data_IF_685292489845
#
_entry.id   IF_685292489845
#
_cell.length_a   1.000
_cell.length_b   1.000
_cell.length_c   1.000
_cell.angle_alpha   90.00
_cell.angle_beta   90.00
_cell.angle_gamma   90.00
#
_symmetry.space_group_name_H-M   'P 1'
#
loop_
_entity.id
_entity.type
_entity.pdbx_description
1 polymer ?
#
# COMPACT_ATOMS: atom_id res chain seq x y z
N UNK A 1 51.31 -32.77 5.98
CA UNK A 1 51.33 -31.64 5.38
C UNK A 1 50.08 -31.56 4.56
N UNK A 2 49.68 -32.56 3.47
CA UNK A 2 48.74 -31.73 2.93
C UNK A 2 46.92 -31.94 3.56
N UNK A 3 46.90 -32.94 5.02
CA UNK A 3 45.96 -32.75 5.86
C UNK A 3 45.42 -31.36 6.19
N UNK A 4 45.99 -30.58 6.85
CA UNK A 4 45.97 -29.24 7.20
C UNK A 4 44.82 -28.48 5.89
N UNK A 5 45.08 -28.64 4.59
CA UNK A 5 44.78 -27.63 3.53
C UNK A 5 43.40 -28.19 3.18
N UNK A 6 42.83 -29.36 3.09
CA UNK A 6 41.36 -29.88 2.90
C UNK A 6 40.74 -29.75 3.71
N UNK A 7 41.05 -29.85 5.41
CA UNK A 7 40.29 -29.48 6.57
C UNK A 7 39.78 -27.94 6.57
N UNK A 8 40.92 -27.07 6.13
CA UNK A 8 40.68 -25.81 6.23
C UNK A 8 40.30 -25.06 5.12
N UNK A 9 39.84 -26.13 4.26
CA UNK A 9 38.73 -25.63 2.24
C UNK A 9 37.34 -26.50 3.06
N UNK A 10 37.34 -27.55 3.91
CA UNK A 10 35.92 -27.90 4.19
C UNK A 10 35.54 -26.95 5.10
N UNK A 11 36.18 -26.30 6.21
CA UNK A 11 36.11 -25.58 7.09
C UNK A 11 35.30 -24.14 6.44
N UNK A 12 35.81 -23.67 4.89
CA UNK A 12 35.75 -22.52 4.61
C UNK A 12 34.11 -22.39 3.47
N UNK A 13 34.33 -24.20 3.30
CA UNK A 13 32.89 -24.47 2.31
C UNK A 13 31.76 -24.34 3.42
N UNK A 14 31.87 -24.63 4.38
CA UNK A 14 30.94 -25.24 5.54
C UNK A 14 30.67 -23.74 5.79
N UNK A 15 31.52 -23.22 6.22
CA UNK A 15 31.12 -21.55 6.26
C UNK A 15 30.54 -20.80 5.54
N UNK A 16 31.31 -20.86 4.05
CA UNK A 16 30.32 -20.35 2.98
C UNK A 16 29.11 -20.59 2.72
N UNK A 17 28.15 -21.97 3.05
CA UNK A 17 26.92 -22.66 3.26
C UNK A 17 26.37 -22.03 3.85
N UNK A 18 26.65 -21.71 5.16
CA UNK A 18 26.21 -21.21 6.07
C UNK A 18 25.60 -19.70 6.05
N UNK A 19 27.10 -19.32 5.66
CA UNK A 19 26.55 -17.33 4.64
C UNK A 19 25.40 -17.33 3.73
N UNK A 20 25.49 -18.28 2.99
CA UNK A 20 24.08 -18.73 1.83
C UNK A 20 22.65 -19.03 2.22
N UNK A 21 23.10 -19.87 3.40
CA UNK A 21 21.71 -19.77 3.56
C UNK A 21 20.96 -18.87 4.91
N UNK A 22 21.79 -18.09 5.52
CA UNK A 22 21.18 -16.86 6.03
C UNK A 22 21.19 -15.80 4.75
N UNK A 23 21.67 -15.40 4.16
CA UNK A 23 21.65 -14.06 2.52
C UNK A 23 20.37 -14.60 2.15
N UNK A 24 19.96 -16.33 2.36
CA UNK A 24 18.65 -16.37 1.35
C UNK A 24 17.34 -16.14 2.47
N UNK A 25 17.41 -16.65 3.55
CA UNK A 25 16.49 -15.92 4.44
C UNK A 25 15.93 -14.75 4.62
N UNK A 26 17.02 -13.97 4.90
CA UNK A 26 17.29 -12.48 4.82
C UNK A 26 16.74 -11.97 3.08
N UNK A 27 16.65 -12.09 2.65
CA UNK A 27 16.56 -12.09 1.19
C UNK A 27 14.83 -12.93 0.93
N UNK A 28 14.41 -13.89 1.41
CA UNK A 28 13.21 -14.14 1.57
C UNK A 28 12.00 -12.93 2.51
N UNK A 29 12.31 -12.69 3.48
CA UNK A 29 12.14 -11.96 4.55
C UNK A 29 11.62 -11.20 3.86
N UNK A 30 13.01 -10.21 3.17
CA UNK A 30 12.94 -8.68 2.27
C UNK A 30 11.85 -8.59 1.02
N UNK A 31 11.70 -9.55 0.48
CA UNK A 31 10.65 -9.82 -0.34
C UNK A 31 9.32 -10.12 0.25
N UNK A 32 8.89 -10.65 1.36
CA UNK A 32 7.94 -11.00 1.53
C UNK A 32 7.46 -9.53 2.05
N UNK A 33 8.36 -8.81 2.71
CA UNK A 33 8.01 -7.42 3.18
C UNK A 33 7.42 -6.27 2.04
N UNK A 34 8.19 -6.25 0.49
CA UNK A 34 7.62 -5.83 -0.44
C UNK A 34 6.47 -6.64 -1.01
N UNK A 35 6.37 -8.14 -0.98
CA UNK A 35 4.92 -8.13 -1.21
C UNK A 35 3.56 -7.86 -0.21
N UNK A 36 3.75 -8.04 0.87
CA UNK A 36 3.39 -6.82 2.30
C UNK A 36 2.39 -5.36 1.86
N UNK A 37 4.02 -4.45 1.36
CA UNK A 37 3.33 -3.16 0.98
C UNK A 37 2.76 -2.89 -0.44
N UNK A 38 2.77 -4.08 -1.53
CA UNK A 38 2.23 -4.24 -2.69
C UNK A 38 0.60 -4.08 -2.60
N UNK A 39 -0.56 -3.52 -3.57
CA UNK A 39 -1.54 -3.09 -2.74
C UNK A 39 -2.30 -3.96 -4.61
N UNK A 40 -2.73 -5.37 -4.32
CA UNK A 40 -3.53 -5.67 -5.99
C UNK A 40 -4.79 -5.09 -6.00
N UNK A 41 -5.13 -5.62 -6.72
CA UNK A 41 -6.60 -4.84 -7.32
C UNK A 41 -7.40 -5.34 -6.78
N UNK A 42 -7.97 -6.81 -6.02
CA UNK A 42 -8.93 -7.13 -5.18
C UNK A 42 -8.76 -6.40 -3.84
N UNK A 43 -7.69 -5.95 -3.42
CA UNK A 43 -7.32 -5.37 -2.04
C UNK A 43 -7.78 -4.11 -2.41
N UNK A 44 -7.53 -3.38 -3.26
CA UNK A 44 -8.41 -2.03 -3.29
C UNK A 44 -9.77 -1.97 -3.88
N UNK A 45 -10.08 -3.30 -4.31
CA UNK A 45 -11.51 -2.58 -4.44
C UNK A 45 -12.03 -2.84 -3.42
N UNK A 46 -11.34 -3.94 -2.46
CA UNK A 46 -12.45 -4.36 -1.13
C UNK A 46 -12.40 -2.90 -0.43
N UNK A 47 -11.22 -2.58 -0.27
CA UNK A 47 -10.37 -0.61 0.02
C UNK A 47 -11.84 -0.07 -0.27
N UNK A 48 -12.06 0.66 -1.82
CA UNK A 48 -12.89 1.18 -2.17
C UNK A 48 -14.35 1.14 -1.49
N UNK A 49 -14.89 -0.10 -1.75
CA UNK A 49 -15.91 -0.70 -1.36
C UNK A 49 -16.34 -0.11 0.20
N UNK A 50 -15.35 -0.51 1.29
CA UNK A 50 -15.87 0.00 2.52
C UNK A 50 -15.40 1.58 3.04
N UNK A 51 -14.33 2.40 1.63
CA UNK A 51 -14.60 3.51 1.94
C UNK A 51 -15.59 4.39 1.36
N UNK A 52 -16.69 3.64 0.42
CA UNK A 52 -18.26 4.01 0.25
C UNK A 52 -18.99 3.87 1.34
N UNK A 53 -18.79 2.95 2.04
CA UNK A 53 -20.21 2.75 3.47
C UNK A 53 -19.65 3.63 4.45
N UNK A 54 -18.50 3.43 4.79
CA UNK A 54 -17.75 4.13 6.08
C UNK A 54 -17.66 5.37 6.23
N UNK A 55 -17.09 6.23 4.98
CA UNK A 55 -16.07 7.18 4.14
C UNK A 55 -14.69 7.12 4.87
N UNK A 56 -13.79 8.30 4.83
CA UNK A 56 -12.78 8.51 5.10
C UNK A 56 -11.87 7.91 6.41
N UNK A 57 -12.54 7.95 7.33
CA UNK A 57 -11.97 7.60 8.76
C UNK A 57 -11.73 6.84 9.21
N UNK A 58 -12.16 5.24 8.62
CA UNK A 58 -12.41 4.37 9.48
C UNK A 58 -11.36 3.12 8.90
N UNK A 59 -10.44 3.32 8.82
CA UNK A 59 -9.18 2.78 8.68
C UNK A 59 -8.56 1.84 9.28
N UNK A 60 -9.49 1.05 10.72
CA UNK A 60 -8.63 0.28 11.31
C UNK A 60 -10.24 -0.50 10.93
N UNK A 61 -11.29 -0.48 10.29
CA UNK A 61 -12.66 -1.15 10.17
C UNK A 61 -12.42 -1.77 8.84
N UNK A 62 -11.72 -1.00 7.93
CA UNK A 62 -11.23 -1.25 6.51
C UNK A 62 -9.95 -2.03 6.65
N UNK A 63 -8.93 -2.42 7.26
CA UNK A 63 -8.00 -3.46 7.70
C UNK A 63 -8.83 -4.66 7.90
N UNK A 64 -9.48 -4.48 8.87
CA UNK A 64 -10.36 -6.02 9.13
C UNK A 64 -11.09 -6.39 8.05
N UNK A 65 -11.55 -5.45 7.21
CA UNK A 65 -12.37 -6.04 6.00
C UNK A 65 -11.45 -6.89 4.88
N UNK A 66 -10.29 -5.82 4.68
CA UNK A 66 -9.56 -6.27 3.72
C UNK A 66 -8.47 -7.68 4.55
N UNK A 67 -8.04 -7.54 5.50
CA UNK A 67 -7.67 -8.87 6.55
C UNK A 67 -5.98 -9.22 5.76
N UNK A 68 -5.21 -8.44 4.59
CA UNK A 68 -4.25 -8.74 4.46
C UNK A 68 -3.20 -7.12 4.55
N UNK A 69 -4.31 -6.32 4.86
CA UNK A 69 -3.49 -4.84 5.00
C UNK A 69 -4.00 -4.81 6.74
N UNK A 70 -2.64 -4.03 7.32
CA UNK A 70 -2.66 -3.60 8.60
C UNK A 70 -3.18 -2.09 8.14
N UNK A 71 -3.52 -1.92 9.72
CA UNK A 71 -4.72 -0.21 9.65
C UNK A 71 -3.58 1.03 9.59
N UNK A 72 -2.03 0.80 9.68
CA UNK A 72 -0.70 2.37 9.41
C UNK A 72 -0.63 1.80 7.84
N UNK A 73 -0.90 0.50 7.15
CA UNK A 73 -0.52 0.38 5.63
C UNK A 73 -1.52 1.24 4.99
N UNK A 74 -3.02 0.43 5.59
CA UNK A 74 -4.59 1.24 5.30
C UNK A 74 -4.72 2.53 4.53
N UNK A 75 -4.35 3.58 6.34
CA UNK A 75 -4.03 4.76 6.37
C UNK A 75 -3.36 5.43 5.82
N UNK A 76 -1.82 4.79 5.33
CA UNK A 76 -0.95 5.48 4.37
C UNK A 76 -1.56 5.38 3.18
N UNK A 77 -2.09 4.27 2.55
CA UNK A 77 -2.61 4.02 1.30
C UNK A 77 -3.67 4.79 0.98
N UNK A 78 -4.64 5.08 2.22
CA UNK A 78 -5.75 5.92 1.97
C UNK A 78 -5.27 7.18 1.68
N UNK A 79 -4.13 8.00 2.38
CA UNK A 79 -3.49 9.35 2.49
C UNK A 79 -3.56 9.53 0.89
N UNK A 80 -2.25 8.82 0.36
CA UNK A 80 -1.85 8.71 -1.35
C UNK A 80 -2.67 8.63 -1.94
N UNK A 81 -4.30 7.84 -1.62
CA UNK A 81 -5.45 7.74 -2.98
C UNK A 81 -5.98 9.09 -2.74
N UNK A 82 -6.04 9.80 -1.89
CA UNK A 82 -6.67 11.84 -1.43
C UNK A 82 -6.09 12.26 -1.66
N UNK A 83 -4.89 12.13 -1.95
CA UNK A 83 -3.99 13.14 -2.24
C UNK A 83 -4.10 12.84 -3.85
N UNK A 84 -3.92 12.27 -4.60
CA UNK A 84 -3.88 12.10 -5.86
C UNK A 84 -5.24 12.38 -6.57
N UNK A 85 -6.06 12.31 -5.29
CA UNK A 85 -7.77 12.56 -6.21
C UNK A 85 -7.33 14.43 -5.93
N UNK A 86 -7.45 15.23 -4.42
CA UNK A 86 -7.29 16.10 -4.72
C UNK A 86 -5.96 16.94 -5.50
N UNK A 87 -4.94 16.44 -5.59
CA UNK A 87 -4.35 16.88 -6.80
C UNK A 87 -4.53 17.01 -7.94
N UNK A 88 -5.41 16.22 -8.50
CA UNK A 88 -6.00 16.44 -9.70
C UNK A 88 -7.12 17.38 -9.97
N UNK A 89 -7.57 17.88 -8.93
CA UNK A 89 -8.97 18.41 -8.72
C UNK A 89 -8.06 19.81 -8.56
N UNK A 90 -7.46 20.34 -7.75
CA UNK A 90 -6.53 21.79 -7.53
C UNK A 90 -6.18 21.96 -9.16
N UNK A 91 -5.41 21.00 -9.93
CA UNK A 91 -4.47 21.21 -11.26
C UNK A 91 -5.67 21.43 -12.20
N UNK A 92 -7.24 21.16 -12.42
CA UNK A 92 -8.12 21.29 -13.13
C UNK A 92 -8.73 22.02 -13.01
N UNK A 93 -9.04 23.36 -14.03
CA UNK A 93 -10.17 24.10 -14.02
C UNK A 93 -10.96 23.37 -14.39
N UNK A 94 -11.75 22.68 -13.44
CA UNK A 94 -13.47 21.94 -13.93
C UNK A 94 -14.04 22.72 -13.02
N UNK A 95 -15.48 21.86 -13.67
CA UNK A 95 -16.59 21.87 -12.48
C UNK A 95 -16.94 21.41 -11.56
N UNK A 96 -17.96 21.44 -10.79
CA UNK A 96 -17.89 20.14 -9.81
C UNK A 96 -18.54 19.15 -10.65
N UNK A 97 -19.39 18.96 -11.38
CA UNK A 97 -20.00 17.55 -11.78
C UNK A 97 -18.96 16.94 -12.63
N UNK A 98 -18.02 18.13 -13.21
CA UNK A 98 -16.90 17.28 -14.00
C UNK A 98 -15.98 16.54 -12.93
N UNK A 99 -15.16 17.16 -11.94
CA UNK A 99 -14.68 16.52 -10.74
C UNK A 99 -15.63 15.33 -10.00
N UNK A 100 -16.97 15.09 -9.67
CA UNK A 100 -17.56 14.32 -9.34
C UNK A 100 -17.31 13.12 -10.38
N UNK A 101 -17.65 13.39 -11.64
CA UNK A 101 -17.16 12.31 -12.54
C UNK A 101 -16.42 11.65 -12.39
N UNK A 102 -15.34 12.19 -12.39
CA UNK A 102 -13.81 11.67 -12.08
C UNK A 102 -13.74 11.04 -11.03
N UNK A 103 -14.15 11.38 -9.79
CA UNK A 103 -13.96 10.36 -8.79
C UNK A 103 -14.80 9.16 -8.56
N UNK A 104 -16.27 9.38 -9.46
CA UNK A 104 -16.95 7.99 -9.60
C UNK A 104 -16.32 7.08 -10.11
N UNK A 105 -15.30 7.59 -11.09
CA UNK A 105 -14.81 6.81 -12.28
C UNK A 105 -13.44 6.18 -11.70
N UNK A 106 -13.40 6.59 -10.61
CA UNK A 106 -11.90 6.34 -9.61
C UNK A 106 -12.51 5.26 -8.40
N UNK A 107 -14.14 4.57 -8.28
CA UNK A 107 -14.73 3.60 -7.62
C UNK A 107 -15.51 4.90 -6.37
N UNK A 108 -15.34 5.78 -6.18
CA UNK A 108 -15.82 6.31 -5.47
C UNK A 108 -17.28 6.97 -5.42
N UNK A 109 -18.24 6.42 -4.53
CA UNK A 109 -19.75 6.84 -4.49
C UNK A 109 -19.98 8.47 -4.41
N UNK A 110 -21.12 8.57 -5.02
CA UNK A 110 -21.52 9.92 -5.24
C UNK A 110 -21.42 10.66 -3.73
N UNK A 111 -22.34 9.63 -2.53
CA UNK A 111 -22.10 10.59 -1.64
C UNK A 111 -20.60 10.70 -1.12
N UNK A 112 -19.41 9.99 -1.10
CA UNK A 112 -18.62 10.00 -0.77
C UNK A 112 -17.73 11.44 -1.63
N UNK A 113 -17.76 11.03 -2.58
CA UNK A 113 -17.11 12.03 -3.84
C UNK A 113 -17.77 12.96 -3.25
N UNK A 114 -18.95 13.67 -3.07
CA UNK A 114 -19.50 15.38 -2.54
C UNK A 114 -18.81 15.87 -1.43
N UNK A 115 -19.02 14.13 -0.50
CA UNK A 115 -18.17 14.96 0.75
C UNK A 115 -16.65 15.45 0.80
N UNK A 116 -16.11 15.04 0.31
CA UNK A 116 -14.64 14.84 -0.58
C UNK A 116 -14.21 16.30 -0.86
N UNK A 117 -15.50 16.81 -2.15
CA UNK A 117 -15.22 17.92 -2.55
C UNK A 117 -15.54 18.66 -1.78
N UNK A 118 -16.17 18.80 -1.51
CA UNK A 118 -16.45 19.52 0.52
C UNK A 118 -15.45 20.14 0.81
N UNK A 119 -15.28 19.32 1.32
CA UNK A 119 -13.84 19.49 2.59
C UNK A 119 -12.28 19.70 1.80
N UNK A 120 -12.20 19.73 0.40
CA UNK A 120 -11.92 20.29 -0.71
C UNK A 120 -12.01 22.07 -0.87
N UNK A 121 -13.08 22.17 -0.95
CA UNK A 121 -13.33 23.99 -0.96
C UNK A 121 -13.57 24.51 0.09
N UNK A 122 -14.14 23.64 1.47
CA UNK A 122 -14.03 24.65 2.44
C UNK A 122 -12.68 25.14 3.18
N UNK A 123 -11.25 24.13 2.92
CA UNK A 123 -10.02 24.19 2.95
C UNK A 123 -9.10 25.28 2.14
N UNK A 124 -9.96 26.09 1.31
CA UNK A 124 -9.18 26.67 0.20
C UNK A 124 -9.81 28.13 0.32
N UNK A 125 -10.60 28.30 1.46
CA UNK A 125 -10.45 29.74 2.42
C UNK A 125 -10.14 29.75 3.47
#
# INVERSE_FOLDING_TARGET
MKSNIKENMQAMLLQQEKLISRLCYVENQLLSQQQQQAWTENEHQRFIEYINIFGKNKQKEVAHHIQTKNAKQVASHSQKFFNKLSQWFLKQQCDMQTAQNYFLKCGLSHKVAIQFLAELTSKSQ
#
